data_IF_950099252438
#
_entry.id   IF_950099252438
#
_cell.length_a   1.000
_cell.length_b   1.000
_cell.length_c   1.000
_cell.angle_alpha   90.00
_cell.angle_beta   90.00
_cell.angle_gamma   90.00
#
_symmetry.space_group_name_H-M   'P 1'
#
loop_
_entity.id
_entity.type
_entity.pdbx_description
1 polymer ?
#
# COMPACT_ATOMS: atom_id res chain seq x y z
N UNK A 1 75.55 30.66 47.30
CA UNK A 1 74.83 30.46 48.25
C UNK A 1 73.10 30.94 47.37
N UNK A 2 72.75 30.48 46.40
CA UNK A 2 72.15 31.05 45.52
C UNK A 2 70.59 30.26 45.38
N UNK A 3 69.70 30.93 46.56
CA UNK A 3 68.15 30.24 46.35
C UNK A 3 67.40 30.03 45.06
N UNK A 4 67.37 28.98 44.61
CA UNK A 4 66.17 28.29 43.37
C UNK A 4 64.21 28.37 43.89
N UNK A 5 64.23 29.92 43.14
CA UNK A 5 62.58 30.16 43.10
C UNK A 5 61.76 28.99 42.18
N UNK A 6 60.87 28.22 43.13
CA UNK A 6 60.28 27.48 41.97
C UNK A 6 58.72 27.88 41.44
N UNK A 7 59.01 28.07 40.33
CA UNK A 7 57.60 28.85 39.56
C UNK A 7 56.54 28.21 39.00
N UNK A 8 55.60 27.25 40.08
CA UNK A 8 54.52 26.50 40.18
C UNK A 8 53.29 27.40 38.74
N UNK A 9 53.32 26.90 37.39
CA UNK A 9 52.63 26.84 35.95
C UNK A 9 51.45 26.25 36.38
N UNK A 10 50.44 27.00 36.98
CA UNK A 10 48.84 26.16 36.72
C UNK A 10 48.21 26.59 35.32
N UNK A 11 48.30 24.86 35.09
CA UNK A 11 47.67 24.98 33.48
C UNK A 11 46.46 24.73 33.88
N UNK A 12 45.29 25.77 33.68
CA UNK A 12 43.72 25.40 33.98
C UNK A 12 43.78 24.66 32.92
N UNK A 13 43.25 24.01 33.03
CA UNK A 13 41.95 22.69 31.57
C UNK A 13 40.62 23.43 31.72
N UNK A 14 40.28 24.16 30.40
CA UNK A 14 39.02 24.39 30.38
C UNK A 14 37.97 22.93 29.76
N UNK A 15 37.69 22.54 31.01
CA UNK A 15 36.68 20.95 30.09
C UNK A 15 35.40 22.29 29.62
N UNK A 16 35.17 22.01 28.31
CA UNK A 16 34.30 22.81 28.03
C UNK A 16 33.25 21.73 27.22
N UNK A 17 32.30 21.44 28.62
CA UNK A 17 31.11 20.70 28.92
C UNK A 17 30.11 21.17 27.43
N UNK A 18 30.20 21.02 26.43
CA UNK A 18 29.20 20.35 24.98
C UNK A 18 27.77 20.20 25.77
N UNK A 19 27.07 20.77 26.33
CA UNK A 19 26.28 21.02 26.60
C UNK A 19 25.48 20.15 25.24
N UNK A 20 24.99 19.09 24.74
CA UNK A 20 24.46 18.58 23.80
C UNK A 20 22.62 19.35 24.37
N UNK A 21 22.42 20.06 23.87
CA UNK A 21 21.24 20.41 23.95
C UNK A 21 20.02 18.60 23.73
N UNK A 22 19.30 18.20 24.33
CA UNK A 22 18.45 17.26 24.20
C UNK A 22 17.94 17.55 23.62
N UNK A 23 17.93 17.41 21.71
CA UNK A 23 17.10 18.02 20.66
C UNK A 23 15.55 16.99 20.82
N UNK A 24 14.57 17.59 20.87
CA UNK A 24 13.18 16.57 21.13
C UNK A 24 12.62 15.75 20.19
N UNK A 25 12.34 14.53 20.09
CA UNK A 25 11.86 13.56 19.13
C UNK A 25 11.02 14.12 18.54
N UNK A 26 11.49 13.90 16.92
CA UNK A 26 9.79 14.41 15.95
C UNK A 26 8.90 12.96 16.07
N UNK A 27 7.80 13.10 16.57
CA UNK A 27 6.86 12.57 16.27
C UNK A 27 6.24 12.66 15.27
N UNK A 28 5.66 11.17 15.13
CA UNK A 28 4.90 11.10 13.64
C UNK A 28 3.47 10.14 14.42
N UNK A 29 2.25 10.50 13.72
CA UNK A 29 1.44 9.88 13.72
C UNK A 29 1.31 8.74 13.03
N UNK A 30 0.77 7.12 13.42
CA UNK A 30 0.51 5.82 12.09
C UNK A 30 -0.80 5.63 12.57
N UNK A 31 -2.00 6.18 11.74
CA UNK A 31 -3.52 5.80 11.70
C UNK A 31 -3.15 4.00 10.83
N UNK A 32 -3.16 3.39 11.34
CA UNK A 32 -3.96 1.67 10.80
C UNK A 32 -4.94 0.55 11.14
N UNK A 33 -5.75 -0.18 10.95
CA UNK A 33 -6.05 -0.85 11.49
C UNK A 33 -5.30 -1.87 11.86
N UNK A 34 -4.93 -2.25 13.15
CA UNK A 34 -4.74 -2.50 14.30
C UNK A 34 -5.17 -4.02 14.42
N UNK A 35 -6.38 -4.05 14.88
CA UNK A 35 -7.56 -4.94 15.04
C UNK A 35 -8.61 -4.72 14.10
N UNK A 36 -9.47 -5.89 14.33
CA UNK A 36 -10.84 -6.21 13.63
C UNK A 36 -10.33 -6.78 12.93
N UNK A 37 -11.08 -6.48 11.81
CA UNK A 37 -11.25 -7.68 10.16
C UNK A 37 -10.09 -7.34 8.81
N UNK A 38 -9.88 -6.07 9.28
CA UNK A 38 -8.47 -5.15 8.52
C UNK A 38 -6.73 -5.44 9.06
N UNK A 39 -6.84 -6.27 10.36
CA UNK A 39 -6.05 -6.34 11.27
C UNK A 39 -4.73 -7.12 10.63
N UNK A 40 -4.54 -7.93 9.81
CA UNK A 40 -3.79 -8.61 9.07
C UNK A 40 -2.82 -7.51 8.26
N UNK A 41 -3.76 -6.88 7.04
CA UNK A 41 -2.78 -5.97 6.30
C UNK A 41 -2.95 -4.42 6.91
N UNK A 42 -3.62 -4.40 8.01
CA UNK A 42 -3.06 -3.01 8.78
C UNK A 42 -1.92 -3.28 9.12
N UNK A 43 -1.56 -4.25 9.86
CA UNK A 43 -0.45 -4.59 10.51
C UNK A 43 1.06 -4.55 9.44
N UNK A 44 0.42 -5.85 8.78
CA UNK A 44 1.73 -5.92 7.76
C UNK A 44 1.98 -4.49 6.84
N UNK A 45 0.97 -3.69 6.34
CA UNK A 45 1.27 -2.20 5.81
C UNK A 45 2.22 -1.29 6.93
N UNK A 46 1.89 -1.52 8.36
CA UNK A 46 2.34 -0.34 9.37
C UNK A 46 3.63 -0.98 9.45
N UNK A 47 4.67 -2.55 9.20
CA UNK A 47 5.82 -2.88 9.15
C UNK A 47 6.33 -1.93 8.72
N UNK A 48 5.95 -1.78 6.96
CA UNK A 48 6.68 -1.03 6.66
C UNK A 48 7.15 0.00 7.01
N UNK A 49 6.68 0.62 7.19
CA UNK A 49 6.54 2.20 8.45
C UNK A 49 7.84 2.15 9.02
N UNK A 50 7.43 0.94 10.29
CA UNK A 50 7.94 0.88 11.13
C UNK A 50 9.64 0.41 10.55
N UNK A 51 9.92 -0.41 9.07
CA UNK A 51 11.13 -0.53 9.21
C UNK A 51 12.07 0.88 8.75
N UNK A 52 11.43 1.57 7.99
CA UNK A 52 11.73 2.69 7.52
C UNK A 52 11.97 3.64 8.17
N UNK A 53 11.52 3.63 9.26
CA UNK A 53 11.70 4.61 10.57
C UNK A 53 12.66 4.39 11.19
N UNK A 54 12.92 3.07 11.72
CA UNK A 54 14.20 2.22 11.78
C UNK A 54 15.50 2.46 11.38
N UNK A 55 15.40 2.60 10.18
CA UNK A 55 16.32 2.58 9.09
C UNK A 55 16.77 4.35 9.42
N UNK A 56 16.34 5.35 9.49
CA UNK A 56 16.39 6.40 9.41
C UNK A 56 17.11 6.57 10.96
N UNK A 57 16.03 6.15 11.87
CA UNK A 57 16.83 6.41 13.29
C UNK A 57 18.12 5.77 13.58
N UNK A 58 18.11 4.87 12.64
CA UNK A 58 19.97 3.90 13.06
C UNK A 58 20.77 4.80 11.96
N UNK A 59 20.10 5.79 11.36
CA UNK A 59 21.59 6.69 10.15
C UNK A 59 21.57 8.12 10.92
N UNK A 60 20.90 8.01 12.40
CA UNK A 60 21.18 9.21 12.77
C UNK A 60 19.91 10.24 12.90
N UNK A 61 18.63 9.41 12.66
CA UNK A 61 17.59 10.40 12.57
C UNK A 61 17.05 11.32 11.58
N UNK A 62 16.09 12.10 11.86
CA UNK A 62 15.47 13.29 10.80
C UNK A 62 16.03 14.05 11.32
N UNK A 63 17.37 14.58 10.17
CA UNK A 63 17.87 16.10 10.74
C UNK A 63 18.67 15.86 11.95
N UNK A 64 19.25 14.79 12.29
CA UNK A 64 19.90 14.44 13.64
C UNK A 64 19.13 14.39 15.11
N UNK A 65 17.57 14.53 14.88
CA UNK A 65 16.48 14.24 15.87
C UNK A 65 15.91 12.71 15.34
N UNK A 66 15.87 11.89 16.82
CA UNK A 66 14.91 10.45 16.72
C UNK A 66 13.33 10.71 16.67
N UNK A 67 12.99 9.71 15.11
CA UNK A 67 11.18 9.94 14.77
C UNK A 67 10.98 8.49 16.10
N UNK A 68 9.98 8.80 16.61
CA UNK A 68 9.05 8.04 17.26
C UNK A 68 7.70 8.33 17.05
N UNK A 69 7.05 7.06 16.49
CA UNK A 69 5.58 6.43 15.93
C UNK A 69 4.87 6.57 17.17
N UNK A 70 3.83 7.40 16.88
CA UNK A 70 2.19 7.39 17.81
C UNK A 70 1.58 6.44 17.01
N UNK A 71 1.05 5.03 17.37
CA UNK A 71 0.35 4.47 16.89
C UNK A 71 -1.18 4.97 17.18
N UNK A 72 -2.30 4.79 16.10
CA UNK A 72 -3.48 5.46 16.42
C UNK A 72 -4.14 3.85 15.65
N UNK A 73 -5.13 3.16 16.35
CA UNK A 73 -5.84 1.99 15.90
C UNK A 73 -7.11 2.27 15.49
N UNK A 74 -7.31 1.96 14.21
CA UNK A 74 -8.63 2.84 12.96
C UNK A 74 -9.31 1.91 12.43
N UNK A 75 -10.23 0.62 12.98
CA UNK A 75 -11.10 -0.26 12.63
C UNK A 75 -12.11 0.13 11.56
N UNK A 76 -12.01 1.63 12.04
CA UNK A 76 -13.72 1.85 11.19
C UNK A 76 -13.12 3.97 10.64
N UNK A 77 -14.19 4.55 10.05
CA UNK A 77 -14.04 5.47 9.84
C UNK A 77 -14.84 6.53 10.94
N UNK A 78 -15.45 5.95 11.68
CA UNK A 78 -15.76 6.58 13.09
C UNK A 78 -14.67 6.83 14.07
N UNK A 79 -13.49 5.16 14.59
CA UNK A 79 -12.32 5.15 15.63
C UNK A 79 -11.09 6.26 14.44
N UNK A 80 -11.56 6.41 13.05
CA UNK A 80 -10.43 7.30 12.24
C UNK A 80 -10.14 8.43 12.32
N UNK A 81 -11.69 9.39 12.88
CA UNK A 81 -11.49 10.75 12.89
C UNK A 81 -11.19 10.58 14.33
N UNK A 82 -11.70 9.98 15.19
CA UNK A 82 -11.11 10.28 16.89
C UNK A 82 -9.54 10.09 17.18
N UNK A 83 -9.21 9.27 16.85
CA UNK A 83 -7.48 8.86 16.67
C UNK A 83 -6.73 9.46 15.97
N UNK A 84 -7.24 10.42 14.45
CA UNK A 84 -6.37 11.01 14.12
C UNK A 84 -6.91 12.55 15.29
N UNK A 85 -7.61 12.83 15.15
CA UNK A 85 -8.06 14.12 16.56
C UNK A 85 -6.94 13.90 17.42
N UNK A 86 -6.86 12.70 18.45
CA UNK A 86 -5.82 12.30 19.27
C UNK A 86 -4.56 12.89 18.95
N UNK A 87 -4.18 12.02 17.78
CA UNK A 87 -2.62 12.49 17.05
C UNK A 87 -2.26 14.03 16.44
N UNK A 88 -3.17 14.49 16.39
CA UNK A 88 -2.56 15.77 16.23
C UNK A 88 -2.79 16.96 17.27
N UNK A 89 -3.47 16.62 18.34
CA UNK A 89 -3.39 17.14 19.86
C UNK A 89 -2.12 17.26 19.89
N UNK A 90 -1.17 15.88 19.72
CA UNK A 90 0.25 15.27 20.77
C UNK A 90 1.12 15.85 19.58
N UNK A 91 1.07 17.11 19.14
CA UNK A 91 2.19 18.04 18.16
C UNK A 91 2.87 16.76 17.40
N UNK A 92 2.56 16.06 16.85
CA UNK A 92 3.21 15.09 15.47
C UNK A 92 3.60 16.59 14.24
N UNK A 93 4.59 16.05 13.45
CA UNK A 93 4.75 16.25 12.53
C UNK A 93 4.21 16.27 11.52
N UNK A 94 3.85 14.95 11.40
CA UNK A 94 2.95 14.03 10.27
C UNK A 94 2.77 12.82 10.96
N UNK A 95 1.35 12.69 9.74
CA UNK A 95 0.74 11.58 9.98
C UNK A 95 1.01 10.64 8.72
N UNK A 96 1.03 8.99 9.03
CA UNK A 96 1.30 8.52 8.15
C UNK A 96 -0.34 7.09 8.39
N UNK A 97 -0.70 6.58 7.43
CA UNK A 97 -1.75 6.08 7.07
C UNK A 97 -1.59 6.00 5.46
N UNK A 98 -2.79 4.89 5.48
CA UNK A 98 -3.75 3.78 6.45
C UNK A 98 -3.38 2.65 5.63
N UNK A 99 -4.06 2.05 5.41
CA UNK A 99 -4.56 0.81 4.49
C UNK A 99 -5.66 0.79 3.87
N UNK A 100 -6.87 1.25 4.40
CA UNK A 100 -8.16 0.79 4.01
C UNK A 100 -8.35 2.31 3.64
N UNK A 101 -9.11 2.63 2.62
CA UNK A 101 -9.87 3.99 1.96
C UNK A 101 -10.73 4.56 2.33
N UNK A 102 -11.87 3.87 3.66
CA UNK A 102 -12.53 4.20 4.08
C UNK A 102 -12.23 5.13 5.89
N UNK A 103 -10.85 4.51 6.13
CA UNK A 103 -10.58 4.87 6.97
C UNK A 103 -9.49 6.19 6.59
N UNK A 104 -8.76 6.56 5.51
CA UNK A 104 -8.08 7.31 4.86
C UNK A 104 -9.02 8.61 4.93
N UNK A 105 -10.19 8.04 4.29
CA UNK A 105 -11.16 9.52 3.67
C UNK A 105 -11.82 10.07 4.92
N UNK A 106 -11.62 9.28 6.52
CA UNK A 106 -12.42 10.00 7.17
C UNK A 106 -11.19 10.39 8.05
N UNK A 107 -9.88 9.86 7.52
CA UNK A 107 -8.73 10.58 8.57
C UNK A 107 -8.31 11.87 8.32
N UNK A 108 -7.85 11.88 6.98
CA UNK A 108 -7.37 13.15 5.90
C UNK A 108 -7.98 14.38 6.46
N UNK A 109 -9.33 14.72 6.28
CA UNK A 109 -10.26 16.32 6.79
C UNK A 109 -9.67 16.51 8.06
N UNK A 110 -9.52 15.75 8.91
CA UNK A 110 -9.19 16.22 10.46
C UNK A 110 -7.54 16.57 10.23
N UNK A 111 -6.28 16.26 9.66
CA UNK A 111 -5.15 16.17 9.66
C UNK A 111 -4.97 17.99 8.75
N UNK A 112 -5.60 17.86 7.70
CA UNK A 112 -5.88 19.22 6.91
C UNK A 112 -6.55 20.13 7.70
N UNK A 113 -7.55 20.21 8.51
CA UNK A 113 -7.72 20.95 9.42
C UNK A 113 -7.14 21.58 10.33
N UNK A 114 -5.89 20.68 11.26
CA UNK A 114 -5.18 20.69 11.83
C UNK A 114 -3.46 21.20 11.52
N UNK A 115 -3.82 21.29 9.65
CA UNK A 115 -2.71 21.98 9.48
C UNK A 115 -1.36 20.73 9.39
N UNK A 116 -1.35 19.75 9.55
CA UNK A 116 -0.37 18.82 9.94
C UNK A 116 -0.61 17.72 8.30
N UNK A 117 0.74 17.77 7.74
CA UNK A 117 0.46 16.71 6.60
C UNK A 117 0.10 15.11 6.83
N UNK A 118 -0.33 14.87 5.99
CA UNK A 118 -1.00 13.46 5.90
C UNK A 118 -0.19 12.24 4.57
N UNK A 119 0.28 11.62 5.20
CA UNK A 119 1.44 10.96 4.26
C UNK A 119 0.30 9.34 3.66
N UNK A 120 -0.23 9.17 2.74
CA UNK A 120 -0.64 8.48 2.38
C UNK A 120 0.04 7.16 1.71
N UNK A 121 -0.04 6.01 2.21
CA UNK A 121 0.79 4.53 2.29
C UNK A 121 0.12 3.24 1.67
N UNK A 122 -1.24 3.10 1.47
CA UNK A 122 -1.85 1.93 1.25
C UNK A 122 -3.40 2.80 0.64
N UNK A 123 -4.20 3.45 0.85
CA UNK A 123 -5.33 3.51 0.42
C UNK A 123 -5.51 3.64 -0.90
N UNK A 124 -6.43 3.37 -1.77
CA UNK A 124 -6.16 3.63 -3.45
C UNK A 124 -7.74 4.34 -4.22
N UNK A 125 -8.44 5.16 -2.89
CA UNK A 125 -9.37 5.61 -3.72
C UNK A 125 -9.06 7.08 -4.45
N UNK A 126 -10.08 6.80 -5.60
CA UNK A 126 -9.28 8.70 -5.89
C UNK A 126 -9.95 9.85 -5.39
N UNK A 127 -10.62 9.69 -4.69
CA UNK A 127 -11.43 10.59 -4.12
C UNK A 127 -10.47 11.15 -2.67
N UNK A 128 -9.58 10.05 -2.31
CA UNK A 128 -8.76 10.95 -1.18
C UNK A 128 -8.10 11.82 -1.76
N UNK A 129 -7.16 11.85 -2.75
CA UNK A 129 -6.56 12.75 -3.46
C UNK A 129 -6.77 14.08 -4.20
N UNK A 130 -8.34 14.10 -4.45
CA UNK A 130 -9.11 14.86 -5.45
C UNK A 130 -9.73 15.74 -4.65
N UNK A 131 -10.07 16.02 -3.64
CA UNK A 131 -10.77 16.65 -2.05
C UNK A 131 -10.29 18.24 -2.31
N UNK A 132 -9.07 18.13 -3.27
CA UNK A 132 -8.41 19.66 -2.82
C UNK A 132 -7.40 20.13 -1.45
N UNK A 133 -7.51 19.26 -0.96
CA UNK A 133 -6.48 19.67 0.56
C UNK A 133 -4.93 19.86 -0.30
N UNK A 134 -4.16 20.50 0.99
CA UNK A 134 -3.32 21.05 0.14
C UNK A 134 -1.72 19.98 1.16
N UNK A 135 -2.43 19.33 2.29
CA UNK A 135 -1.22 18.61 3.32
C UNK A 135 -1.19 17.08 2.87
N UNK A 136 -2.50 16.99 2.00
CA UNK A 136 -2.28 15.34 1.61
C UNK A 136 -1.59 14.65 0.54
N UNK A 137 -0.71 13.55 0.96
CA UNK A 137 0.68 13.10 -0.08
C UNK A 137 -0.13 11.99 -0.07
N UNK A 138 0.16 11.11 -1.51
CA UNK A 138 -0.10 9.89 -1.34
C UNK A 138 0.95 8.98 -2.53
N UNK A 139 1.97 8.53 -1.61
CA UNK A 139 3.07 7.56 -2.77
C UNK A 139 2.31 6.13 -3.52
N UNK A 140 1.61 5.84 -3.53
CA UNK A 140 0.81 4.40 -3.68
C UNK A 140 -0.37 5.18 -4.77
N UNK A 141 -0.50 3.94 -6.10
CA UNK A 141 -1.09 4.60 -6.95
C UNK A 141 -2.88 4.65 -6.63
N UNK A 142 -3.36 5.31 -7.22
CA UNK A 142 -4.91 5.08 -7.10
C UNK A 142 -5.72 4.26 -7.87
N UNK A 143 -7.29 4.09 -7.59
CA UNK A 143 -8.25 3.41 -8.00
C UNK A 143 -8.50 4.06 -10.09
N UNK A 144 -7.95 4.75 -10.17
CA UNK A 144 -8.38 5.41 -11.49
C UNK A 144 -6.88 4.47 -12.38
N UNK A 145 -6.72 3.88 -12.22
CA UNK A 145 -5.11 3.27 -12.30
C UNK A 145 -5.37 1.94 -12.22
N UNK A 146 -6.11 1.30 -11.18
CA UNK A 146 -6.35 0.09 -10.82
C UNK A 146 -7.30 -0.29 -11.75
N UNK A 147 -8.28 -0.01 -12.01
CA UNK A 147 -9.63 -0.76 -12.60
C UNK A 147 -8.87 -0.91 -14.25
N UNK A 148 -8.39 0.30 -14.42
CA UNK A 148 -7.74 0.53 -16.38
C UNK A 148 -6.79 -0.65 -16.35
N UNK A 149 -5.72 -1.29 -15.30
CA UNK A 149 -5.26 -2.36 -15.44
C UNK A 149 -5.23 -3.17 -15.13
N UNK A 150 -6.44 -3.83 -14.05
CA UNK A 150 -6.79 -5.30 -14.26
C UNK A 150 -7.73 -5.12 -15.77
N UNK A 151 -8.46 -4.62 -16.42
CA UNK A 151 -8.63 -5.08 -17.29
C UNK A 151 -7.74 -4.66 -18.74
N UNK A 152 -7.00 -4.27 -18.81
CA UNK A 152 -5.52 -4.02 -19.65
C UNK A 152 -4.59 -5.63 -19.59
N UNK A 153 -5.00 -6.22 -18.44
CA UNK A 153 -4.30 -7.18 -17.77
C UNK A 153 -5.02 -8.30 -18.81
N UNK A 154 -6.10 -8.44 -18.42
CA UNK A 154 -7.03 -9.09 -19.27
C UNK A 154 -6.87 -9.42 -20.69
N UNK A 155 -7.22 -8.03 -21.10
CA UNK A 155 -6.92 -7.74 -22.78
C UNK A 155 -6.16 -8.18 -23.43
N UNK A 156 -4.80 -7.54 -22.65
CA UNK A 156 -3.44 -7.85 -23.68
C UNK A 156 -2.41 -9.03 -22.98
N UNK A 157 -3.27 -10.11 -21.83
CA UNK A 157 -2.51 -10.69 -21.50
C UNK A 157 -2.96 -11.82 -21.00
N UNK A 158 -4.54 -12.00 -20.56
CA UNK A 158 -4.89 -13.10 -19.72
C UNK A 158 -5.66 -13.70 -20.98
N UNK A 159 -6.98 -13.01 -21.93
CA UNK A 159 -7.48 -13.62 -22.70
C UNK A 159 -7.04 -14.44 -24.09
N UNK A 160 -5.80 -13.39 -24.72
CA UNK A 160 -5.23 -14.15 -25.78
C UNK A 160 -4.09 -15.57 -25.31
N UNK A 161 -4.22 -15.53 -23.92
CA UNK A 161 -2.90 -16.48 -23.48
C UNK A 161 -3.69 -17.72 -22.85
N UNK A 162 -5.16 -17.18 -22.54
CA UNK A 162 -6.20 -18.24 -22.02
C UNK A 162 -6.93 -18.93 -23.58
N UNK A 163 -6.37 -18.73 -24.84
CA UNK A 163 -6.98 -18.36 -26.05
C UNK A 163 -8.73 -18.21 -26.27
N UNK A 164 -8.97 -17.45 -24.94
CA UNK A 164 -10.24 -16.82 -25.15
C UNK A 164 -10.56 -15.66 -26.29
N UNK A 165 -11.77 -15.94 -26.98
CA UNK A 165 -12.26 -14.76 -28.15
C UNK A 165 -13.33 -13.72 -27.31
N UNK A 166 -12.55 -12.27 -27.54
CA UNK A 166 -13.37 -11.54 -27.19
C UNK A 166 -14.97 -11.63 -26.55
N UNK A 167 -15.77 -11.92 -28.29
CA UNK A 167 -16.99 -12.24 -28.47
C UNK A 167 -17.72 -12.93 -27.34
N UNK A 168 -17.00 -13.92 -26.62
CA UNK A 168 -17.44 -14.98 -25.56
C UNK A 168 -16.97 -14.82 -24.36
N UNK A 169 -16.54 -13.60 -24.05
CA UNK A 169 -15.91 -12.64 -22.68
C UNK A 169 -17.38 -12.39 -22.40
N UNK A 170 -17.69 -12.97 -20.93
CA UNK A 170 -18.83 -12.32 -20.20
C UNK A 170 -17.98 -12.28 -18.79
N UNK A 171 -18.41 -10.44 -18.73
CA UNK A 171 -17.83 -10.16 -18.04
C UNK A 171 -18.55 -9.30 -16.17
N UNK A 172 -18.39 -10.24 -15.28
CA UNK A 172 -19.43 -10.07 -13.90
C UNK A 172 -17.96 -8.90 -13.19
N UNK A 173 -18.27 -7.72 -12.33
CA UNK A 173 -17.82 -7.16 -11.51
C UNK A 173 -18.31 -7.80 -10.31
N UNK A 174 -17.88 -7.72 -9.41
CA UNK A 174 -18.18 -8.03 -7.74
C UNK A 174 -16.96 -7.09 -6.90
N UNK A 175 -17.81 -6.23 -5.99
CA UNK A 175 -16.68 -5.41 -5.35
C UNK A 175 -17.78 -5.31 -3.92
N UNK A 176 -16.43 -4.42 -3.17
CA UNK A 176 -16.96 -4.38 -1.50
C UNK A 176 -17.85 -3.06 -1.81
N UNK A 177 -18.55 -2.33 -1.00
CA UNK A 177 -19.60 -1.34 -1.21
C UNK A 177 -18.81 0.00 -0.71
N UNK A 178 -17.56 0.15 -0.44
CA UNK A 178 -16.75 0.74 0.16
C UNK A 178 -16.27 1.98 -0.77
N UNK A 179 -15.40 2.72 -0.23
CA UNK A 179 -14.95 3.96 -1.13
C UNK A 179 -13.87 2.91 -2.09
N UNK A 180 -13.06 1.95 -2.24
CA UNK A 180 -12.06 0.95 -2.75
C UNK A 180 -12.50 0.83 -3.68
N UNK A 181 -13.73 -0.57 -3.22
CA UNK A 181 -14.34 -1.19 -3.92
C UNK A 181 -15.09 -0.72 -5.58
N UNK A 182 -16.03 0.63 -5.08
CA UNK A 182 -17.00 0.81 -5.61
C UNK A 182 -16.36 2.25 -6.93
N UNK A 183 -15.06 2.57 -6.49
CA UNK A 183 -14.14 3.33 -7.28
C UNK A 183 -13.59 2.22 -8.11
N UNK A 184 -12.99 1.39 -8.06
CA UNK A 184 -12.18 -0.24 -9.02
C UNK A 184 -13.26 -0.36 -9.40
N UNK A 185 -14.29 -0.94 -9.19
CA UNK A 185 -15.37 -1.56 -10.22
C UNK A 185 -16.07 -0.18 -11.35
N UNK A 186 -16.41 1.36 -10.91
CA UNK A 186 -16.00 2.25 -11.37
C UNK A 186 -15.31 2.19 -12.88
N UNK A 187 -14.19 1.91 -12.32
CA UNK A 187 -13.24 2.22 -13.49
C UNK A 187 -12.92 0.84 -14.64
N UNK A 188 -13.06 -0.22 -13.62
CA UNK A 188 -12.77 -1.42 -14.56
C UNK A 188 -14.18 -1.40 -15.59
N UNK A 189 -15.22 -1.35 -15.32
CA UNK A 189 -16.41 -0.88 -15.84
C UNK A 189 -16.44 -0.02 -17.24
N UNK A 190 -15.88 0.93 -17.01
CA UNK A 190 -15.16 1.87 -17.85
C UNK A 190 -14.44 1.63 -19.01
N UNK A 191 -13.74 1.07 -18.33
CA UNK A 191 -12.45 0.67 -19.37
C UNK A 191 -12.60 -0.92 -20.01
N UNK A 192 -13.63 -1.76 -19.47
CA UNK A 192 -14.31 -2.83 -20.14
C UNK A 192 -15.23 -2.52 -21.61
N UNK A 193 -15.74 -1.00 -21.40
CA UNK A 193 -16.95 -1.01 -21.98
C UNK A 193 -16.43 -0.08 -22.93
N UNK A 194 -15.12 0.95 -23.06
CA UNK A 194 -14.05 1.06 -24.04
C UNK A 194 -13.24 0.34 -25.02
N UNK A 195 -13.22 -0.91 -24.23
CA UNK A 195 -12.50 -2.26 -25.08
C UNK A 195 -13.59 -3.04 -25.76
N UNK A 196 -14.92 -2.60 -25.79
CA UNK A 196 -15.96 -3.45 -26.11
C UNK A 196 -16.07 -4.65 -25.23
N UNK A 197 -15.98 -4.97 -24.44
CA UNK A 197 -16.13 -6.26 -23.25
C UNK A 197 -17.60 -5.99 -23.21
N UNK A 198 -18.26 -7.40 -22.56
CA UNK A 198 -19.35 -7.61 -22.65
C UNK A 198 -19.56 -7.07 -20.70
N UNK A 199 -20.27 -6.58 -20.01
CA UNK A 199 -20.14 -6.46 -18.74
C UNK A 199 -21.78 -7.13 -18.65
N UNK A 200 -21.52 -8.40 -18.03
CA UNK A 200 -23.15 -8.59 -17.29
C UNK A 200 -23.56 -7.93 -16.38
N UNK A 201 -22.58 -8.38 -15.08
CA UNK A 201 -23.04 -7.92 -13.91
C UNK A 201 -21.89 -7.03 -13.35
N UNK A 202 -22.68 -5.98 -12.39
CA UNK A 202 -21.57 -5.11 -11.56
C UNK A 202 -22.54 -4.96 -10.17
N UNK A 203 -22.13 -5.76 -9.31
CA UNK A 203 -22.39 -6.18 -8.06
C UNK A 203 -21.76 -5.62 -6.94
N UNK A 204 -22.06 -4.43 -6.01
CA UNK A 204 -21.98 -4.20 -4.76
C UNK A 204 -22.00 -5.43 -3.67
N UNK A 205 -21.37 -5.45 -2.96
CA UNK A 205 -21.66 -6.52 -1.81
C UNK A 205 -21.28 -5.47 -0.11
N UNK A 206 -21.71 -5.73 0.68
CA UNK A 206 -21.22 -5.34 2.43
C UNK A 206 -19.87 -6.08 2.46
N UNK A 207 -18.34 -5.09 2.45
CA UNK A 207 -17.54 -5.75 3.48
C UNK A 207 -17.37 -6.76 4.89
N UNK A 208 -18.74 -6.54 5.20
CA UNK A 208 -18.83 -7.21 6.47
C UNK A 208 -20.45 -8.32 6.36
N UNK A 209 -20.30 -8.38 5.06
CA UNK A 209 -20.92 -9.52 4.50
C UNK A 209 -20.45 -11.05 5.19
N UNK A 210 -21.41 -12.31 5.16
CA UNK A 210 -21.23 -13.49 5.45
C UNK A 210 -21.92 -14.32 4.64
N UNK A 211 -22.45 -13.99 3.71
CA UNK A 211 -22.97 -14.62 2.24
C UNK A 211 -23.27 -13.35 1.08
N UNK A 212 -22.55 -14.38 0.13
CA UNK A 212 -22.60 -13.59 -1.34
C UNK A 212 -23.24 -14.71 -2.28
N UNK A 213 -24.08 -15.68 -1.13
CA UNK A 213 -24.49 -17.26 -2.35
C UNK A 213 -25.65 -16.49 -3.62
N UNK A 214 -26.24 -15.20 -3.28
CA UNK A 214 -27.25 -14.71 -4.44
C UNK A 214 -26.63 -13.71 -5.49
N UNK A 215 -25.32 -13.55 -4.96
CA UNK A 215 -24.81 -12.33 -6.38
C UNK A 215 -24.33 -13.57 -7.13
N UNK A 216 -23.77 -14.71 -6.46
CA UNK A 216 -22.99 -16.06 -6.98
C UNK A 216 -23.98 -16.81 -7.89
N UNK A 217 -25.11 -16.65 -7.76
CA UNK A 217 -26.23 -17.35 -8.53
C UNK A 217 -26.10 -16.57 -9.67
N UNK A 218 -26.48 -15.50 -9.21
CA UNK A 218 -26.59 -14.13 -10.33
C UNK A 218 -25.85 -14.25 -11.47
N UNK A 219 -24.49 -13.92 -11.45
CA UNK A 219 -23.00 -14.26 -12.21
C UNK A 219 -23.28 -15.65 -12.65
N UNK A 220 -23.63 -16.97 -12.49
CA UNK A 220 -23.91 -17.96 -12.95
C UNK A 220 -24.66 -18.03 -13.80
N UNK A 221 -26.30 -17.19 -13.81
CA UNK A 221 -27.36 -17.33 -14.46
C UNK A 221 -27.06 -16.23 -15.72
N UNK A 222 -26.16 -15.14 -15.44
CA UNK A 222 -25.64 -13.96 -16.26
C UNK A 222 -24.96 -14.75 -17.08
N UNK A 223 -24.31 -15.89 -17.18
CA UNK A 223 -23.27 -16.48 -18.03
C UNK A 223 -22.02 -15.80 -17.70
N UNK A 224 -21.34 -15.42 -16.52
CA UNK A 224 -19.92 -14.73 -16.32
C UNK A 224 -18.91 -16.06 -16.50
N UNK A 225 -18.14 -15.91 -17.21
CA UNK A 225 -16.87 -16.78 -17.40
C UNK A 225 -15.43 -15.78 -16.85
N UNK A 226 -15.59 -14.36 -16.74
CA UNK A 226 -14.44 -13.87 -16.36
C UNK A 226 -15.14 -12.84 -15.25
N UNK A 227 -14.62 -13.07 -14.00
CA UNK A 227 -14.70 -12.31 -13.02
C UNK A 227 -13.89 -11.21 -12.59
N UNK A 228 -14.03 -10.24 -11.94
CA UNK A 228 -13.22 -9.14 -11.30
C UNK A 228 -13.78 -8.80 -10.47
N UNK A 229 -12.82 -8.89 -8.87
CA UNK A 229 -13.28 -9.22 -7.84
C UNK A 229 -12.11 -8.17 -7.01
N UNK A 230 -12.91 -7.18 -6.70
CA UNK A 230 -12.34 -5.92 -5.77
C UNK A 230 -12.32 -6.93 -4.18
N UNK A 231 -11.74 -7.22 -3.54
CA UNK A 231 -12.68 -7.72 -1.98
C UNK A 231 -11.14 -7.43 -0.81
N UNK A 232 -11.66 -7.50 0.23
CA UNK A 232 -10.62 -7.90 1.27
C UNK A 232 -10.74 -9.19 1.47
N UNK A 233 -9.79 -9.78 2.60
CA UNK A 233 -9.18 -10.67 2.86
C UNK A 233 -10.96 -11.96 3.55
N UNK A 234 -11.70 -11.98 3.71
CA UNK A 234 -12.69 -12.40 4.09
C UNK A 234 -13.69 -12.90 3.10
N UNK A 235 -14.01 -11.64 2.40
CA UNK A 235 -14.86 -12.01 1.43
C UNK A 235 -13.83 -12.03 0.19
N UNK A 236 -12.65 -12.52 -0.34
CA UNK A 236 -12.17 -13.45 -1.01
C UNK A 236 -12.77 -14.71 -1.04
N UNK A 237 -12.22 -15.03 0.48
CA UNK A 237 -11.73 -16.18 1.10
C UNK A 237 -13.74 -16.70 1.12
N UNK A 238 -14.65 -15.82 1.11
CA UNK A 238 -16.48 -16.56 1.36
C UNK A 238 -16.35 -16.70 -0.30
N UNK A 239 -15.89 -15.49 -0.80
CA UNK A 239 -16.65 -16.24 -2.57
C UNK A 239 -16.02 -17.60 -3.33
N UNK A 240 -14.82 -17.42 -3.13
CA UNK A 240 -14.42 -18.99 -3.34
C UNK A 240 -15.09 -20.30 -2.93
N UNK A 241 -15.20 -20.29 -1.51
CA UNK A 241 -15.85 -21.41 -0.52
C UNK A 241 -17.45 -21.06 -1.57
N UNK A 242 -17.98 -20.24 -1.65
CA UNK A 242 -19.77 -20.22 -1.80
C UNK A 242 -19.69 -20.09 -3.27
N UNK A 243 -18.81 -19.98 -4.33
CA UNK A 243 -18.41 -20.55 -5.58
C UNK A 243 -18.57 -21.75 -5.98
N UNK A 244 -17.92 -22.55 -4.97
CA UNK A 244 -17.34 -23.69 -5.20
C UNK A 244 -19.20 -24.47 -4.49
N UNK A 245 -19.47 -24.23 -3.54
CA UNK A 245 -20.88 -24.76 -3.04
C UNK A 245 -21.77 -24.80 -4.35
N UNK A 246 -21.98 -23.61 -4.86
CA UNK A 246 -22.54 -23.53 -6.16
C UNK A 246 -22.10 -23.75 -7.55
N UNK A 247 -21.68 -24.68 -7.31
CA UNK A 247 -20.93 -25.15 -8.77
C UNK A 247 -20.61 -23.76 -9.80
N UNK A 248 -20.40 -22.65 -9.77
CA UNK A 248 -19.78 -21.70 -9.91
C UNK A 248 -18.54 -21.61 -10.07
N UNK A 249 -18.23 -21.42 -11.59
CA UNK A 249 -16.34 -22.07 -11.75
C UNK A 249 -16.15 -21.09 -13.41
N UNK A 250 -15.94 -20.09 -13.27
CA UNK A 250 -15.30 -18.86 -14.19
C UNK A 250 -14.06 -19.46 -14.59
N UNK A 251 -14.24 -19.08 -16.25
CA UNK A 251 -12.88 -19.24 -16.85
C UNK A 251 -11.34 -18.65 -16.27
N UNK A 252 -11.87 -17.41 -15.34
CA UNK A 252 -10.78 -16.29 -15.14
C UNK A 252 -11.18 -15.82 -13.92
N UNK A 253 -10.20 -15.52 -12.91
CA UNK A 253 -10.95 -14.78 -11.76
C UNK A 253 -9.55 -13.72 -11.74
N UNK A 254 -9.93 -12.43 -11.54
CA UNK A 254 -8.84 -11.21 -11.38
C UNK A 254 -9.19 -11.02 -10.00
N UNK A 255 -8.24 -10.93 -8.74
CA UNK A 255 -8.48 -10.49 -7.90
C UNK A 255 -7.81 -8.82 -8.15
N UNK A 256 -8.24 -7.71 -7.72
CA UNK A 256 -7.84 -6.59 -7.38
C UNK A 256 -7.35 -6.14 -5.98
N UNK A 257 -6.45 -6.18 -5.32
CA UNK A 257 -5.31 -6.16 -4.26
C UNK A 257 -5.65 -6.86 -2.92
N UNK A 258 -5.40 -6.00 -2.19
CA UNK A 258 -5.05 -6.82 -0.40
C UNK A 258 -5.90 -8.57 -0.21
N UNK A 259 -7.49 -8.58 -0.50
CA UNK A 259 -7.86 -9.85 -0.28
C UNK A 259 -6.83 -10.83 -0.99
N UNK A 260 -6.97 -10.79 -1.97
CA UNK A 260 -5.89 -11.57 -3.19
C UNK A 260 -4.55 -11.57 -3.34
N UNK A 261 -3.87 -10.83 -2.61
CA UNK A 261 -2.30 -10.94 -2.54
C UNK A 261 -1.87 -11.75 -1.51
N UNK A 262 -2.55 -11.60 -0.24
CA UNK A 262 -2.36 -12.61 1.15
C UNK A 262 -2.02 -13.73 1.45
N UNK A 263 -0.88 -14.56 1.37
CA UNK A 263 -0.52 -15.72 1.69
C UNK A 263 -1.99 -16.88 2.79
N UNK A 264 -2.04 -16.00 3.53
CA UNK A 264 -3.26 -16.40 4.71
C UNK A 264 -4.38 -16.77 4.10
N UNK A 265 -4.96 -15.80 2.91
CA UNK A 265 -6.25 -16.32 1.86
C UNK A 265 -5.82 -17.58 0.64
N UNK A 266 -4.81 -17.51 0.71
CA UNK A 266 -4.16 -18.78 -0.09
C UNK A 266 -4.12 -20.09 0.35
N UNK A 267 -3.75 -19.88 1.44
CA UNK A 267 -3.76 -20.72 2.34
C UNK A 267 -5.28 -21.75 2.86
N UNK A 268 -6.04 -20.50 3.07
CA UNK A 268 -7.98 -20.86 3.46
C UNK A 268 -8.35 -21.58 2.22
N UNK A 269 -7.55 -20.56 1.15
CA UNK A 269 -8.94 -21.06 -0.05
C UNK A 269 -8.14 -22.57 -0.71
N UNK A 270 -7.06 -22.74 -0.57
CA UNK A 270 -6.07 -24.11 -1.10
C UNK A 270 -6.33 -23.98 -2.24
N UNK A 271 -6.13 -25.13 -3.03
CA UNK A 271 -5.66 -25.71 -4.57
C UNK A 271 -6.45 -24.51 -5.48
N UNK A 272 -7.50 -24.40 -5.14
CA UNK A 272 -8.40 -23.48 -6.02
C UNK A 272 -8.09 -21.67 -6.24
N UNK A 273 -7.07 -21.65 -5.52
CA UNK A 273 -6.62 -20.27 -5.61
C UNK A 273 -5.66 -20.48 -7.17
N UNK A 274 -4.94 -21.55 -7.32
CA UNK A 274 -4.06 -21.78 -8.31
C UNK A 274 -4.77 -20.94 -9.44
N UNK A 275 -3.71 -20.50 -10.39
CA UNK A 275 -4.28 -19.81 -11.85
C UNK A 275 -4.92 -18.54 -11.91
N UNK A 276 -5.40 -17.65 -10.30
CA UNK A 276 -5.88 -16.64 -10.20
C UNK A 276 -4.84 -15.43 -10.35
N UNK A 277 -5.13 -14.68 -10.96
CA UNK A 277 -4.17 -13.36 -11.42
C UNK A 277 -4.52 -12.41 -10.27
N UNK A 278 -3.83 -11.76 -9.70
CA UNK A 278 -4.49 -10.97 -8.83
C UNK A 278 -3.50 -9.61 -9.21
N UNK A 279 -3.91 -7.89 -9.43
CA UNK A 279 -3.13 -6.81 -9.49
C UNK A 279 -3.18 -6.50 -8.06
N UNK A 280 -2.18 -5.69 -7.75
CA UNK A 280 -1.81 -5.18 -6.32
C UNK A 280 -0.64 -4.44 -6.44
N UNK A 281 0.05 -3.86 -5.40
CA UNK A 281 1.37 -3.38 -5.24
C UNK A 281 2.48 -4.55 -5.39
N UNK A 282 3.90 -3.84 -6.01
CA UNK A 282 4.72 -4.98 -5.78
C UNK A 282 4.85 -6.16 -4.98
N UNK A 283 5.00 -7.07 -5.25
CA UNK A 283 5.09 -8.37 -3.99
C UNK A 283 6.73 -8.31 -3.75
N UNK A 284 7.19 -9.08 -2.70
CA UNK A 284 8.50 -9.59 -2.44
C UNK A 284 8.98 -10.28 -3.92
N UNK A 285 8.55 -10.95 -4.57
CA UNK A 285 8.23 -11.67 -5.46
C UNK A 285 8.71 -11.16 -6.63
N UNK A 286 9.36 -9.90 -7.17
CA UNK A 286 9.95 -9.18 -7.77
C UNK A 286 11.29 -9.54 -8.04
N UNK A 287 12.22 -9.31 -9.57
CA UNK A 287 13.20 -9.27 -10.01
C UNK A 287 14.27 -8.40 -9.31
N UNK A 288 15.08 -8.88 -8.54
CA UNK A 288 15.57 -7.65 -7.84
C UNK A 288 16.55 -6.46 -8.44
N UNK A 289 16.73 -6.87 -9.58
CA UNK A 289 17.95 -6.39 -10.72
C UNK A 289 17.26 -4.86 -11.05
N UNK A 290 15.53 -4.77 -10.42
CA UNK A 290 14.30 -3.55 -11.12
C UNK A 290 14.53 -3.22 -9.43
N UNK A 291 14.65 -3.70 -8.38
CA UNK A 291 14.30 -3.13 -6.91
C UNK A 291 15.31 -3.38 -6.32
N UNK A 292 16.24 -2.23 -6.93
CA UNK A 292 17.46 -1.96 -5.27
C UNK A 292 16.90 -1.78 -4.29
N UNK A 293 17.38 -2.12 -3.44
CA UNK A 293 17.30 -2.07 -1.85
C UNK A 293 16.22 -3.59 -1.42
N UNK A 294 15.70 -4.04 -2.33
CA UNK A 294 14.67 -5.18 -2.13
C UNK A 294 15.46 -5.91 -0.96
N UNK A 295 16.66 -6.73 -1.06
CA UNK A 295 17.34 -7.78 -0.25
C UNK A 295 17.32 -6.85 1.56
N UNK A 296 18.05 -5.39 1.41
CA UNK A 296 18.04 -5.26 2.47
C UNK A 296 16.32 -5.06 3.17
N UNK A 297 15.53 -4.10 2.65
CA UNK A 297 14.19 -4.49 2.84
C UNK A 297 13.91 -6.21 3.28
N UNK A 298 13.76 -7.49 3.31
CA UNK A 298 13.99 -8.50 3.61
C UNK A 298 14.07 -8.42 4.33
N UNK A 299 15.80 -8.58 5.07
CA UNK A 299 16.54 -8.44 5.89
C UNK A 299 16.28 -7.94 7.10
N UNK A 300 15.80 -6.89 6.82
CA UNK A 300 15.04 -5.67 7.82
C UNK A 300 13.87 -6.20 8.36
N UNK A 301 13.41 -7.04 7.41
CA UNK A 301 11.96 -7.47 7.79
C UNK A 301 12.00 -8.65 8.26
N UNK A 302 12.68 -9.46 7.86
CA UNK A 302 13.15 -11.05 8.90
C UNK A 302 13.99 -10.72 10.00
N UNK A 303 15.10 -9.52 10.34
CA UNK A 303 15.26 -9.31 11.69
C UNK A 303 14.27 -8.75 12.96
N UNK A 304 13.35 -8.63 12.35
CA UNK A 304 12.61 -7.38 13.29
C UNK A 304 11.08 -8.20 13.30
N UNK A 305 10.77 -9.54 12.47
CA UNK A 305 9.40 -9.96 12.78
C UNK A 305 9.92 -11.58 12.53
N UNK A 306 10.61 -12.01 12.64
CA UNK A 306 11.10 -13.41 12.58
C UNK A 306 10.35 -14.41 10.98
N UNK A 307 9.59 -13.70 10.51
CA UNK A 307 8.81 -14.19 8.97
C UNK A 307 9.28 -13.09 7.95
N UNK A 308 8.75 -13.61 6.69
CA UNK A 308 8.94 -12.56 5.49
C UNK A 308 7.56 -11.91 5.64
N UNK A 309 7.54 -11.27 4.40
CA UNK A 309 6.74 -10.01 4.21
C UNK A 309 5.49 -10.92 3.97
N UNK A 310 4.27 -10.41 4.13
CA UNK A 310 2.55 -11.57 4.16
C UNK A 310 1.90 -10.73 2.88
N UNK A 311 2.28 -10.18 2.30
CA UNK A 311 1.66 -9.61 1.17
C UNK A 311 2.93 -8.08 0.68
N UNK A 312 2.49 -7.62 -0.69
CA UNK A 312 3.19 -6.34 -0.68
C UNK A 312 2.89 -5.14 -0.30
N UNK A 313 2.17 -5.14 0.68
CA UNK A 313 1.62 -3.73 1.26
C UNK A 313 2.88 -3.47 2.35
N UNK A 314 3.94 -4.14 2.91
CA UNK A 314 5.18 -4.05 3.97
C UNK A 314 6.06 -3.55 2.77
N UNK A 315 6.28 -3.55 1.83
CA UNK A 315 7.25 -2.98 1.12
C UNK A 315 7.09 -1.82 0.18
N UNK A 316 5.41 -2.10 -0.34
CA UNK A 316 4.92 -0.21 -0.76
C UNK A 316 4.92 1.03 0.48
N UNK A 317 4.44 0.28 2.13
CA UNK A 317 4.63 1.23 3.05
C UNK A 317 6.11 1.40 3.02
N UNK A 318 6.90 0.75 3.42
CA UNK A 318 8.51 0.90 3.35
C UNK A 318 8.77 2.06 2.65
N UNK A 319 8.93 1.49 1.16
CA UNK A 319 9.47 2.69 -0.10
C UNK A 319 8.45 4.16 -0.25
N UNK A 320 7.23 3.91 -0.16
CA UNK A 320 5.98 5.63 0.45
C UNK A 320 6.84 6.40 1.57
N UNK A 321 6.91 5.25 2.89
CA UNK A 321 7.93 6.12 3.56
C UNK A 321 8.77 6.52 3.81
N UNK A 322 10.02 6.04 3.35
CA UNK A 322 11.45 6.19 3.14
C UNK A 322 10.92 7.58 2.11
N UNK A 323 10.39 7.45 1.02
CA UNK A 323 9.85 8.96 0.01
C UNK A 323 9.70 9.87 1.15
N UNK A 324 9.06 10.02 1.81
CA UNK A 324 8.15 11.18 2.77
C UNK A 324 8.84 11.50 3.51
N UNK A 325 10.06 10.49 4.29
CA UNK A 325 10.72 10.35 5.52
C UNK A 325 11.90 11.10 4.98
N UNK A 326 12.52 10.79 3.62
CA UNK A 326 13.88 12.10 2.49
C UNK A 326 13.20 13.38 2.21
N UNK A 327 12.02 13.31 1.99
CA UNK A 327 11.45 14.78 1.59
C UNK A 327 11.35 15.67 3.02
N UNK A 328 10.73 14.90 4.31
CA UNK A 328 10.90 15.85 5.44
C UNK A 328 12.59 16.12 5.49
N UNK A 329 13.39 15.31 5.69
CA UNK A 329 14.82 15.35 5.72
C UNK A 329 15.40 16.80 4.76
N UNK A 330 14.91 16.61 3.35
CA UNK A 330 14.96 18.09 2.70
C UNK A 330 14.58 18.64 3.00
N UNK A 331 13.24 18.92 3.64
CA UNK A 331 12.40 20.27 3.95
C UNK A 331 13.25 20.48 5.13
N UNK A 332 14.33 20.11 6.00
CA UNK A 332 14.85 20.58 6.98
C UNK A 332 13.64 21.34 8.22
N UNK A 333 12.44 20.79 8.53
CA UNK A 333 11.73 21.72 8.91
C UNK A 333 10.58 20.67 9.19
N UNK A 334 10.26 20.97 10.63
CA UNK A 334 8.58 20.34 10.72
C UNK A 334 7.71 21.10 10.07
N UNK A 335 7.64 22.05 9.84
CA UNK A 335 6.41 22.89 8.91
C UNK A 335 5.76 22.47 7.77
N UNK A 336 4.44 22.44 8.05
CA UNK A 336 3.54 21.90 7.01
C UNK A 336 4.16 22.12 5.59
N UNK A 337 4.02 23.69 5.03
CA UNK A 337 4.49 24.05 4.38
C UNK A 337 5.92 23.79 3.45
N UNK A 338 6.80 23.97 4.26
CA UNK A 338 8.25 23.45 3.63
C UNK A 338 7.74 22.09 3.59
N UNK A 339 7.64 20.65 4.19
CA UNK A 339 7.44 19.58 3.80
C UNK A 339 6.64 19.15 2.54
N UNK A 340 5.64 20.28 1.94
CA UNK A 340 5.31 20.66 1.03
C UNK A 340 6.05 20.45 -0.43
N UNK A 341 6.58 21.18 -0.21
CA UNK A 341 7.11 22.18 -0.98
C UNK A 341 8.65 20.88 -1.44
N UNK A 342 8.73 20.24 -0.50
CA UNK A 342 10.11 19.32 0.03
C UNK A 342 9.20 17.90 -1.07
N UNK A 343 8.51 17.59 -0.73
CA UNK A 343 7.09 16.27 -1.51
C UNK A 343 7.07 17.19 -2.63
N UNK A 344 6.64 17.96 -3.44
CA UNK A 344 6.43 18.28 -4.58
C UNK A 344 7.72 18.36 -5.33
N UNK A 345 8.77 18.54 -4.90
CA UNK A 345 10.06 18.65 -5.50
C UNK A 345 10.36 17.04 -5.80
N UNK A 346 10.04 16.27 -5.06
CA UNK A 346 10.67 14.81 -4.58
C UNK A 346 10.32 14.31 -6.35
N UNK A 347 11.74 13.41 -6.52
CA UNK A 347 11.57 12.42 -7.79
C UNK A 347 12.34 11.74 -7.61
N UNK A 348 11.86 10.15 -8.42
CA UNK A 348 12.97 9.14 -8.07
C UNK A 348 12.26 8.01 -9.35
N UNK A 349 13.58 8.06 -10.20
CA UNK A 349 13.22 7.26 -11.29
C UNK A 349 12.93 5.95 -11.05
N UNK A 350 11.72 4.98 -12.00
CA UNK A 350 11.19 3.63 -12.03
C UNK A 350 12.76 3.15 -11.90
N UNK A 351 12.80 1.82 -11.03
CA UNK A 351 13.49 1.48 -10.90
C UNK A 351 14.73 1.58 -9.88
N UNK A 352 14.46 2.48 -9.70
CA UNK A 352 15.35 3.34 -8.14
C UNK A 352 15.02 2.97 -6.66
N UNK A 353 14.32 2.15 -6.68
CA UNK A 353 13.12 1.84 -5.02
C UNK A 353 13.28 0.33 -5.26
N UNK A 354 13.23 0.14 -3.72
CA UNK A 354 12.82 -1.51 -3.47
C UNK A 354 11.53 -1.82 -3.98
N UNK A 355 10.52 -1.75 -4.44
CA UNK A 355 9.43 -2.38 -5.37
C UNK A 355 9.27 -1.61 -6.77
N UNK A 356 11.02 -1.00 -6.95
CA UNK A 356 10.85 -0.17 -8.67
C UNK A 356 10.39 0.56 -8.63
N UNK A 357 9.07 1.03 -8.00
CA UNK A 357 8.39 2.29 -7.84
C UNK A 357 9.27 3.57 -8.46
N UNK A 358 8.71 4.51 -9.44
CA UNK A 358 9.38 6.09 -9.55
C UNK A 358 8.30 6.59 -8.53
N UNK A 359 8.80 8.02 -8.09
CA UNK A 359 8.16 8.85 -7.58
C UNK A 359 8.40 10.29 -8.55
N UNK A 360 6.80 10.98 -8.90
CA UNK A 360 6.86 12.03 -9.16
C UNK A 360 5.21 13.29 -8.64
N UNK A 361 5.85 13.62 -7.87
CA UNK A 361 4.15 14.22 -7.23
C UNK A 361 3.43 15.21 -7.44
N UNK A 362 2.29 15.64 -8.04
CA UNK A 362 1.55 15.89 -8.87
C UNK A 362 0.58 17.34 -7.64
N UNK A 363 0.09 18.34 -8.25
CA UNK A 363 0.22 19.46 -6.83
C UNK A 363 -1.42 18.84 -5.85
N UNK A 364 -1.94 17.94 -6.34
CA UNK A 364 -3.21 17.30 -6.19
C UNK A 364 -2.22 16.32 -4.60
N UNK A 365 -1.06 16.00 -4.61
CA UNK A 365 -0.38 15.54 -3.79
C UNK A 365 -0.30 14.04 -4.66
N UNK A 366 -0.64 13.16 -5.29
CA UNK A 366 -0.80 12.12 -5.63
C UNK A 366 0.59 12.00 -6.46
N UNK A 367 1.22 11.01 -6.28
CA UNK A 367 2.77 10.17 -6.92
C UNK A 367 2.01 9.24 -8.63
N UNK A 368 2.34 10.07 -9.11
CA UNK A 368 2.02 9.83 -10.32
C UNK A 368 2.56 8.73 -11.23
N UNK A 369 3.93 8.35 -10.87
CA UNK A 369 4.80 7.64 -11.55
C UNK A 369 4.70 6.18 -11.00
N UNK A 370 3.39 6.04 -9.65
CA UNK A 370 3.38 4.76 -9.14
C UNK A 370 2.46 3.44 -9.72
N UNK A 371 2.77 2.33 -9.80
CA UNK A 371 1.58 1.70 -11.10
C UNK A 371 1.43 0.44 -10.02
N UNK A 372 0.32 -0.28 -10.54
CA UNK A 372 -0.04 -1.51 -10.17
C UNK A 372 1.13 -2.64 -10.84
N UNK A 373 1.25 -4.08 -10.63
CA UNK A 373 1.50 -4.95 -10.95
C UNK A 373 0.54 -6.57 -10.92
N UNK A 374 0.76 -7.22 -12.20
CA UNK A 374 0.30 -8.39 -12.25
C UNK A 374 0.77 -9.75 -11.73
N UNK A 375 0.52 -9.99 -10.84
CA UNK A 375 0.86 -11.25 -10.22
C UNK A 375 -0.19 -12.46 -10.75
N UNK A 376 0.32 -13.78 -10.27
CA UNK A 376 -0.87 -14.95 -10.46
C UNK A 376 0.16 -15.99 -9.24
N UNK A 377 -1.25 -16.34 -8.91
CA UNK A 377 -1.26 -17.49 -8.30
C UNK A 377 -0.07 -19.23 -8.64
N UNK A 378 0.90 -19.34 -8.41
CA UNK A 378 1.29 -20.55 -8.89
C UNK A 378 2.03 -21.53 -7.98
N UNK A 379 1.40 -22.95 -7.94
CA UNK A 379 1.69 -23.36 -7.07
C UNK A 379 1.62 -23.40 -5.79
N UNK A 380 0.84 -22.66 -5.22
CA UNK A 380 0.26 -22.22 -3.53
C UNK A 380 1.49 -20.64 -3.53
N UNK A 381 2.16 -19.85 -4.60
CA UNK A 381 2.94 -18.71 -4.62
C UNK A 381 2.46 -17.53 -5.35
N UNK A 382 2.51 -16.47 -5.10
CA UNK A 382 2.11 -15.48 -5.49
C UNK A 382 3.27 -14.63 -6.29
N UNK A 383 3.33 -15.04 -7.88
CA UNK A 383 4.29 -14.77 -8.23
C UNK A 383 4.08 -13.48 -9.46
N UNK A 384 4.91 -12.78 -9.30
CA UNK A 384 4.80 -11.61 -10.54
C UNK A 384 4.99 -11.98 -11.86
N UNK A 385 4.39 -11.21 -12.76
CA UNK A 385 4.33 -11.95 -14.08
C UNK A 385 3.96 -10.69 -14.94
N UNK A 386 3.77 -9.37 -15.04
CA UNK A 386 4.14 -8.65 -14.93
C UNK A 386 4.62 -6.94 -14.28
N UNK A 387 5.38 -6.10 -14.45
CA UNK A 387 5.74 -5.95 -16.05
C UNK A 387 6.92 -7.38 -16.27
N UNK A 388 7.28 -7.03 -17.63
CA UNK A 388 8.03 -7.90 -17.52
C UNK A 388 10.16 -8.04 -16.91
N UNK A 389 10.18 -6.95 -16.91
CA UNK A 389 11.45 -6.38 -16.30
C UNK A 389 11.17 -6.59 -14.85
N UNK A 390 10.73 -6.78 -14.20
CA UNK A 390 10.73 -6.88 -12.85
C UNK A 390 9.55 -8.41 -12.66
N UNK A 391 9.38 -9.06 -13.53
CA UNK A 391 8.62 -10.33 -13.48
C UNK A 391 10.09 -11.50 -12.97
N UNK A 392 9.69 -12.66 -11.79
CA UNK A 392 10.04 -13.97 -11.54
C UNK A 392 9.53 -14.67 -12.32
N UNK A 393 8.25 -14.96 -13.32
CA UNK A 393 7.50 -15.86 -13.27
C UNK A 393 7.15 -15.55 -15.11
N UNK A 394 6.49 -16.33 -15.77
CA UNK A 394 5.40 -16.35 -17.28
C UNK A 394 3.93 -16.40 -16.25
N UNK A 395 3.04 -15.71 -16.84
CA UNK A 395 1.60 -16.19 -16.74
C UNK A 395 1.32 -17.79 -17.39
N UNK A 396 1.47 -18.63 -15.95
CA UNK A 396 0.65 -19.88 -16.43
C UNK A 396 -1.11 -19.94 -17.05
N UNK A 397 -1.34 -20.70 -18.40
CA UNK A 397 -2.55 -20.68 -18.73
C UNK A 397 -2.71 -22.43 -18.88
N UNK A 398 -3.51 -22.49 -17.78
CA UNK A 398 -4.37 -23.46 -18.26
C UNK A 398 -5.54 -23.56 -18.40
N UNK A 399 -5.32 -24.45 -19.70
CA UNK A 399 -7.17 -24.62 -20.62
C UNK A 399 -7.57 -25.65 -19.27
N UNK A 400 -8.49 -25.32 -18.66
CA UNK A 400 -9.87 -26.33 -17.96
C UNK A 400 -10.56 -26.71 -19.29
#
# INVERSE_FOLDING_TARGET
MFELKKIALAVATCSVMVTGAASADVKVGAVFPFSGALALLGQESFRGLEIAVNEVNAAGGLNGEKITILKADAVDPTQAVSETKRLTSEDVAAVFGSYASGISYAATPVTELAGVPYFELGATAHKITTRGYKYLFRSNPNTGLYGVAVVNALDKTIAPGMGLNKDNIVIGIIHEDGPYGTDVAATEKKRAGELGYKVAESLPYSAKTVDLSSLILRLKGAGVNVVLHTAYQNDAILFFSQAKAAGFNPDVIIGAGGGYSLADTAKAVGPDINGVFDLDFPQASINPKGAPGLEKFLSAYQAAYNSGPQSGHSLANYVGAKAFLEAMANAKSTNADKIREAVLAYKKPAGSTANGWAFDFGEDGQNKASTFYTMQWQDGKLVTVLPENLALGKPIFNKK
#
